data_IF_657604181970
#
_entry.id   IF_657604181970
#
_cell.length_a   1.000
_cell.length_b   1.000
_cell.length_c   1.000
_cell.angle_alpha   90.00
_cell.angle_beta   90.00
_cell.angle_gamma   90.00
#
_symmetry.space_group_name_H-M   'P 1'
#
loop_
_entity.id
_entity.type
_entity.pdbx_description
1 polymer ?
#
# COMPACT_ATOMS: atom_id res chain seq x y z
N UNK A 1 13.89 4.22 60.21
CA UNK A 1 12.48 3.41 59.75
C UNK A 1 12.40 4.14 58.70
N UNK A 2 11.77 5.73 58.75
CA UNK A 2 10.81 6.07 57.55
C UNK A 2 11.26 6.18 56.04
N UNK A 3 12.71 5.88 56.01
CA UNK A 3 13.60 5.74 54.71
C UNK A 3 13.60 4.36 54.04
N UNK A 4 13.14 3.31 55.07
CA UNK A 4 13.23 1.96 54.43
C UNK A 4 11.34 1.65 53.76
N UNK A 5 10.38 3.31 54.39
CA UNK A 5 8.94 3.14 53.85
C UNK A 5 8.85 3.71 52.86
N UNK A 6 9.93 5.07 52.90
CA UNK A 6 9.92 5.44 51.45
C UNK A 6 10.65 4.80 50.19
N UNK A 7 11.22 4.23 50.65
CA UNK A 7 11.64 3.00 49.29
C UNK A 7 10.67 1.98 49.21
N UNK A 8 10.40 1.27 49.89
CA UNK A 8 8.98 0.51 49.49
C UNK A 8 7.80 1.12 49.31
N UNK A 9 7.57 2.51 49.07
CA UNK A 9 6.41 3.10 48.91
C UNK A 9 6.72 3.63 47.02
N UNK A 10 8.29 4.12 46.85
CA UNK A 10 8.78 3.93 45.32
C UNK A 10 8.66 2.72 44.62
N UNK A 11 8.72 1.66 45.07
CA UNK A 11 8.77 0.47 44.25
C UNK A 11 7.14 0.21 44.15
N UNK A 12 6.55 0.47 45.29
CA UNK A 12 5.04 -0.36 45.27
C UNK A 12 4.39 0.90 43.34
N UNK A 13 4.81 2.01 43.73
CA UNK A 13 4.21 2.88 42.61
C UNK A 13 5.24 2.67 41.06
N UNK A 14 6.13 2.13 41.02
CA UNK A 14 7.11 1.95 39.71
C UNK A 14 6.27 0.59 39.47
N UNK A 15 5.92 -0.84 40.43
CA UNK A 15 4.46 -1.27 39.75
C UNK A 15 3.48 -1.50 39.09
N UNK A 16 3.12 -0.19 39.46
CA UNK A 16 1.61 0.04 39.26
C UNK A 16 1.65 1.30 37.18
N UNK A 17 2.82 1.35 37.09
CA UNK A 17 3.11 1.80 35.59
C UNK A 17 2.94 0.83 34.54
N UNK A 18 3.18 -0.87 34.57
CA UNK A 18 3.26 -1.24 34.06
C UNK A 18 2.04 -1.90 33.27
N UNK A 19 0.85 -1.43 33.53
CA UNK A 19 0.01 -1.98 33.40
C UNK A 19 -1.23 -1.12 32.36
N UNK A 20 -0.59 -0.36 31.90
CA UNK A 20 -0.95 0.38 30.62
C UNK A 20 -0.59 -0.81 29.56
N UNK A 21 -1.85 -1.52 28.94
CA UNK A 21 -2.01 -2.55 28.31
C UNK A 21 -2.09 -1.33 26.94
N UNK A 22 -0.66 -2.29 26.43
CA UNK A 22 -0.78 -1.00 24.57
C UNK A 22 -1.78 -2.61 23.96
N UNK A 23 -2.99 -1.85 23.60
CA UNK A 23 -3.91 -1.95 22.91
C UNK A 23 -3.41 -2.29 21.70
N UNK A 24 -2.53 -3.13 21.56
CA UNK A 24 -2.53 -3.63 19.91
C UNK A 24 -3.88 -4.14 19.13
N UNK A 25 -4.58 -3.30 18.91
CA UNK A 25 -5.59 -3.12 18.09
C UNK A 25 -4.92 -2.94 16.62
N UNK A 26 -5.10 -3.57 15.53
CA UNK A 26 -5.13 -3.19 13.94
C UNK A 26 -4.95 -1.52 13.72
N UNK A 27 -4.23 -0.35 14.22
CA UNK A 27 -4.52 0.65 14.19
C UNK A 27 -3.70 1.14 12.92
N UNK A 28 -4.21 0.60 11.80
CA UNK A 28 -3.68 1.08 10.38
C UNK A 28 -3.40 2.69 10.58
N UNK A 29 -2.08 3.09 10.18
CA UNK A 29 -1.38 4.59 9.97
C UNK A 29 -2.20 5.09 9.29
N UNK A 30 -2.23 6.36 9.55
CA UNK A 30 -3.04 7.28 8.51
C UNK A 30 -2.60 6.79 6.64
N UNK A 31 -1.37 7.37 7.01
CA UNK A 31 -0.32 6.96 5.32
C UNK A 31 -0.57 5.64 4.73
N UNK A 32 -0.76 4.80 5.60
CA UNK A 32 -1.62 3.54 5.36
C UNK A 32 -2.96 3.34 4.17
N UNK A 33 -3.97 3.97 4.95
CA UNK A 33 -5.33 4.36 4.71
C UNK A 33 -5.50 5.07 3.55
N UNK A 34 -4.67 6.29 3.31
CA UNK A 34 -4.42 7.22 2.51
C UNK A 34 -3.24 6.45 1.41
N UNK A 35 -2.75 5.38 1.10
CA UNK A 35 -2.28 4.56 0.28
C UNK A 35 -3.01 3.56 -0.07
N UNK A 36 -3.85 3.08 0.75
CA UNK A 36 -4.80 1.76 0.40
C UNK A 36 -5.80 2.49 -0.36
N UNK A 37 -6.37 3.57 0.00
CA UNK A 37 -7.70 4.25 -0.72
C UNK A 37 -7.32 4.92 -2.38
N UNK A 38 -6.11 5.08 -2.27
CA UNK A 38 -5.78 5.72 -3.45
C UNK A 38 -4.97 4.33 -4.50
N UNK A 39 -4.37 3.26 -4.19
CA UNK A 39 -4.18 1.93 -4.57
C UNK A 39 -5.98 1.61 -4.99
N UNK A 40 -7.20 1.76 -4.75
CA UNK A 40 -8.52 1.73 -4.69
C UNK A 40 -8.51 2.42 -5.95
N UNK A 41 -8.46 3.72 -5.97
CA UNK A 41 -8.89 4.67 -7.11
C UNK A 41 -8.50 4.21 -8.62
N UNK A 42 -6.69 3.75 -8.12
CA UNK A 42 -6.19 2.88 -9.50
C UNK A 42 -6.34 1.68 -10.18
N UNK A 43 -7.31 0.96 -9.25
CA UNK A 43 -7.65 -0.52 -9.51
C UNK A 43 -8.25 -0.46 -11.25
N UNK A 44 -8.99 0.20 -11.59
CA UNK A 44 -10.14 0.70 -12.83
C UNK A 44 -8.71 0.18 -13.95
N UNK A 45 -7.81 1.57 -13.70
CA UNK A 45 -6.64 1.48 -14.56
C UNK A 45 -6.18 0.66 -14.95
N UNK A 46 -5.61 -0.12 -13.82
CA UNK A 46 -4.72 -1.37 -13.92
C UNK A 46 -5.30 -2.72 -14.39
N UNK A 47 -6.82 -2.97 -13.96
CA UNK A 47 -7.77 -3.84 -14.89
C UNK A 47 -7.67 -4.23 -16.49
N UNK A 48 -7.95 -2.55 -16.94
CA UNK A 48 -7.91 -1.87 -18.50
C UNK A 48 -6.93 -2.08 -19.01
N UNK A 49 -5.76 -1.76 -18.37
CA UNK A 49 -3.83 -2.31 -19.28
C UNK A 49 -4.00 -3.55 -18.86
N UNK A 50 -4.05 -4.46 -17.75
CA UNK A 50 -3.74 -5.93 -17.94
C UNK A 50 -5.04 -6.62 -18.95
N UNK A 51 -5.88 -6.36 -18.77
CA UNK A 51 -7.05 -6.75 -19.99
C UNK A 51 -6.79 -6.17 -21.18
N UNK A 52 -5.99 -5.13 -21.41
CA UNK A 52 -5.85 -4.41 -22.55
C UNK A 52 -4.74 -5.21 -23.09
N UNK A 53 -3.19 -5.92 -22.74
CA UNK A 53 -2.24 -6.32 -22.97
C UNK A 53 -2.96 -7.64 -23.04
N UNK A 54 -3.39 -8.02 -21.98
CA UNK A 54 -3.70 -9.80 -22.41
C UNK A 54 -5.18 -10.23 -23.93
N UNK A 55 -5.59 -8.65 -23.90
CA UNK A 55 -6.67 -9.59 -24.73
C UNK A 55 -8.13 -9.60 -23.83
N UNK A 56 -7.71 -10.28 -22.43
CA UNK A 56 -9.08 -11.49 -22.02
C UNK A 56 -8.87 -10.86 -20.46
N UNK A 57 -10.17 -10.60 -19.96
CA UNK A 57 -9.64 -11.04 -18.22
C UNK A 57 -9.20 -12.20 -17.56
N UNK A 58 -7.98 -12.85 -17.67
CA UNK A 58 -7.68 -13.88 -17.38
C UNK A 58 -7.06 -13.94 -16.11
N UNK A 59 -5.82 -12.81 -16.13
CA UNK A 59 -4.73 -12.79 -14.83
C UNK A 59 -5.84 -11.54 -13.72
N UNK A 60 -5.57 -12.56 -12.66
CA UNK A 60 -6.13 -11.40 -11.41
C UNK A 60 -4.77 -10.61 -10.78
N UNK A 61 -5.51 -9.78 -10.66
CA UNK A 61 -4.56 -9.07 -9.29
C UNK A 61 -5.10 -8.79 -7.90
N UNK A 62 -4.29 -8.46 -7.22
CA UNK A 62 -4.74 -7.85 -5.66
C UNK A 62 -4.58 -6.63 -5.33
N UNK A 63 -5.44 -5.49 -5.21
CA UNK A 63 -5.45 -3.99 -4.78
C UNK A 63 -3.81 -4.06 -3.49
N UNK A 64 -3.50 -4.46 -2.57
CA UNK A 64 -2.76 -4.81 -1.62
C UNK A 64 -1.47 -4.52 -1.94
N UNK A 65 -1.11 -5.68 -3.45
CA UNK A 65 -0.24 -6.37 -3.71
C UNK A 65 0.62 -5.13 -4.60
N UNK A 66 -0.42 -4.14 -5.38
CA UNK A 66 0.26 -2.92 -6.04
C UNK A 66 0.94 -1.97 -5.86
N UNK A 67 2.55 -2.12 -6.03
CA UNK A 67 3.49 -1.56 -5.40
C UNK A 67 3.63 0.05 -6.18
N UNK A 68 3.46 0.82 -5.12
CA UNK A 68 3.89 2.20 -6.03
C UNK A 68 4.95 2.37 -6.03
N UNK A 69 6.07 2.26 -7.33
CA UNK A 69 7.63 2.46 -7.27
C UNK A 69 8.01 4.18 -7.36
N UNK A 70 7.28 5.18 -7.81
CA UNK A 70 7.46 6.85 -8.28
C UNK A 70 5.83 7.64 -8.29
N UNK A 71 6.22 8.88 -7.73
CA UNK A 71 4.70 9.73 -8.26
C UNK A 71 6.05 11.15 -8.34
N UNK A 72 5.91 11.54 -9.71
CA UNK A 72 6.30 12.45 -9.69
C UNK A 72 5.15 13.86 -10.47
N UNK A 73 5.18 14.69 -10.16
CA UNK A 73 4.29 15.86 -10.60
C UNK A 73 4.91 16.13 -12.36
N UNK A 74 3.90 15.97 -13.54
CA UNK A 74 3.95 16.07 -14.71
C UNK A 74 4.30 17.81 -14.81
N UNK A 75 4.28 18.94 -13.98
CA UNK A 75 4.48 20.13 -13.97
C UNK A 75 4.27 20.53 -12.45
N UNK A 76 5.30 21.32 -12.26
CA UNK A 76 5.47 22.23 -10.60
C UNK A 76 4.25 22.80 -10.73
N UNK A 77 3.56 22.46 -9.26
CA UNK A 77 2.33 22.99 -8.96
C UNK A 77 0.92 22.34 -9.60
N UNK A 78 1.01 21.75 -10.50
CA UNK A 78 0.07 21.26 -11.49
C UNK A 78 -0.83 19.77 -10.54
N UNK A 79 -2.06 19.50 -10.91
CA UNK A 79 -2.24 18.31 -10.42
C UNK A 79 -2.31 17.19 -11.29
N UNK A 80 -1.71 16.79 -11.97
CA UNK A 80 -1.29 15.86 -12.85
C UNK A 80 -0.09 15.52 -12.60
N UNK A 81 0.19 14.44 -12.69
CA UNK A 81 0.73 13.20 -12.06
C UNK A 81 1.25 12.14 -13.00
N UNK A 82 2.95 11.79 -12.72
CA UNK A 82 3.22 10.02 -13.76
C UNK A 82 2.90 9.35 -12.54
N UNK A 83 2.46 8.40 -12.46
CA UNK A 83 2.75 7.37 -11.64
C UNK A 83 2.95 6.03 -12.23
N UNK A 84 4.51 5.44 -11.28
CA UNK A 84 5.23 4.17 -12.00
C UNK A 84 4.55 2.82 -11.00
N UNK A 85 3.89 1.74 -11.07
CA UNK A 85 3.41 0.76 -10.59
C UNK A 85 4.48 -0.41 -10.87
N UNK A 86 3.70 -1.33 -9.66
CA UNK A 86 4.67 -2.62 -9.76
C UNK A 86 3.54 -3.55 -9.53
N UNK A 87 2.59 -4.61 -10.24
CA UNK A 87 1.78 -4.72 -9.93
C UNK A 87 1.74 -6.85 -10.40
N UNK A 88 1.52 -7.53 -9.75
CA UNK A 88 1.61 -9.23 -9.31
C UNK A 88 0.49 -9.52 -10.24
N UNK A 89 0.29 -10.14 -10.87
CA UNK A 89 -0.77 -11.08 -11.70
C UNK A 89 -0.39 -12.66 -11.67
N UNK A 90 -1.90 -13.55 -11.77
CA UNK A 90 -2.03 -14.66 -10.96
C UNK A 90 -3.10 -15.26 -11.94
N UNK A 91 -2.55 -16.09 -11.85
CA UNK A 91 -3.96 -17.50 -12.61
C UNK A 91 -4.51 -18.21 -11.02
N UNK A 92 -5.34 -17.53 -11.12
CA UNK A 92 -6.21 -18.51 -10.28
C UNK A 92 -6.48 -17.70 -8.53
N UNK A 93 -6.42 -18.79 -7.80
CA UNK A 93 -6.72 -18.06 -6.11
C UNK A 93 -5.67 -17.40 -5.22
N UNK A 94 -4.47 -17.03 -6.45
CA UNK A 94 -3.26 -16.56 -5.73
C UNK A 94 -2.22 -17.35 -5.48
N UNK A 95 -0.88 -17.11 -5.79
CA UNK A 95 0.29 -18.03 -5.81
C UNK A 95 0.26 -19.05 -6.47
N UNK A 96 1.33 -19.19 -7.22
CA UNK A 96 2.59 -18.20 -7.44
C UNK A 96 2.24 -17.09 -8.25
N UNK A 97 2.68 -16.26 -8.64
CA UNK A 97 2.48 -15.00 -9.60
C UNK A 97 2.70 -15.16 -10.50
N UNK A 98 1.65 -15.33 -12.07
CA UNK A 98 2.38 -15.89 -13.22
C UNK A 98 3.27 -14.78 -13.77
N UNK A 99 3.09 -13.18 -13.34
CA UNK A 99 4.06 -12.45 -13.61
C UNK A 99 3.95 -10.76 -12.81
N UNK A 100 4.82 -10.02 -13.21
CA UNK A 100 4.97 -8.43 -12.60
C UNK A 100 4.72 -7.60 -13.86
N UNK A 101 3.20 -6.84 -13.48
CA UNK A 101 3.43 -5.99 -14.46
C UNK A 101 3.76 -4.67 -13.95
N UNK A 102 4.55 -3.84 -14.98
CA UNK A 102 5.01 -2.39 -14.91
C UNK A 102 4.24 -1.89 -15.40
N UNK A 103 3.46 -1.02 -14.68
CA UNK A 103 2.26 -0.15 -15.54
C UNK A 103 2.78 1.68 -15.14
N UNK A 104 2.83 2.28 -16.11
CA UNK A 104 2.85 3.38 -16.08
C UNK A 104 1.53 4.47 -16.13
N UNK A 105 1.25 5.22 -15.24
CA UNK A 105 -0.08 5.37 -15.23
C UNK A 105 0.18 7.37 -15.51
N UNK A 106 -0.67 8.25 -15.84
CA UNK A 106 -0.75 9.53 -15.95
C UNK A 106 -2.50 10.06 -15.22
N UNK A 107 -2.15 10.73 -14.17
CA UNK A 107 -3.41 10.69 -13.22
C UNK A 107 -3.25 12.32 -13.28
N UNK A 108 -4.56 12.72 -13.14
CA UNK A 108 -4.94 13.90 -13.29
C UNK A 108 -6.77 14.51 -13.33
N UNK A 109 -6.91 15.83 -13.18
CA UNK A 109 -8.45 15.88 -12.57
C UNK A 109 -9.15 15.33 -13.52
N UNK A 110 -9.19 14.96 -15.08
CA UNK A 110 -9.88 13.84 -16.52
C UNK A 110 -10.22 12.76 -15.90
N UNK A 111 -9.35 12.26 -14.80
CA UNK A 111 -8.93 10.46 -15.05
C UNK A 111 -7.60 10.08 -14.68
N UNK A 112 -7.89 8.45 -15.24
CA UNK A 112 -6.56 8.30 -14.75
C UNK A 112 -5.88 7.60 -16.19
N UNK A 113 -4.81 7.65 -17.06
CA UNK A 113 -4.50 7.11 -18.69
C UNK A 113 -3.08 6.30 -18.17
N UNK A 114 -3.60 4.97 -18.81
CA UNK A 114 -2.00 4.04 -19.15
C UNK A 114 -1.33 4.75 -20.27
N UNK A 115 -0.17 4.94 -19.85
CA UNK A 115 0.51 5.16 -20.82
C UNK A 115 1.73 3.97 -21.11
N UNK A 116 1.72 3.21 -20.34
CA UNK A 116 3.14 2.57 -20.79
C UNK A 116 2.73 1.15 -19.72
N UNK A 117 2.74 -0.04 -20.25
CA UNK A 117 2.63 -1.16 -19.63
C UNK A 117 3.59 -2.35 -20.47
N UNK A 118 4.70 -2.79 -19.20
CA UNK A 118 5.57 -3.82 -19.38
C UNK A 118 5.40 -4.90 -18.47
N UNK A 119 5.56 -6.37 -19.61
CA UNK A 119 5.48 -7.68 -18.73
C UNK A 119 6.70 -7.86 -18.01
N UNK A 120 6.86 -8.77 -16.78
CA UNK A 120 8.18 -9.61 -16.32
C UNK A 120 7.62 -10.52 -16.56
N UNK A 121 7.97 -11.86 -16.67
CA UNK A 121 8.33 -13.15 -16.14
C UNK A 121 8.89 -12.99 -14.77
N UNK A 122 7.28 -13.75 -13.76
CA UNK A 122 8.93 -14.25 -12.84
C UNK A 122 8.87 -15.66 -12.45
N UNK A 123 9.97 -15.93 -12.16
CA UNK A 123 10.52 -17.71 -12.14
C UNK A 123 10.02 -18.02 -11.53
#
# INVERSE_FOLDING_TARGET
>A
MKKATIIFLCMLVSLFCISASVRTGDDKTRETLITNAFKTTLTRAVDDAIVGYYGKRQKSFSVPDIKIKEIEETMKGGYSFLCKLEVPTYEGQHDPPYGLEKITLEIGPAGVSVLKFEHEDVP
#
